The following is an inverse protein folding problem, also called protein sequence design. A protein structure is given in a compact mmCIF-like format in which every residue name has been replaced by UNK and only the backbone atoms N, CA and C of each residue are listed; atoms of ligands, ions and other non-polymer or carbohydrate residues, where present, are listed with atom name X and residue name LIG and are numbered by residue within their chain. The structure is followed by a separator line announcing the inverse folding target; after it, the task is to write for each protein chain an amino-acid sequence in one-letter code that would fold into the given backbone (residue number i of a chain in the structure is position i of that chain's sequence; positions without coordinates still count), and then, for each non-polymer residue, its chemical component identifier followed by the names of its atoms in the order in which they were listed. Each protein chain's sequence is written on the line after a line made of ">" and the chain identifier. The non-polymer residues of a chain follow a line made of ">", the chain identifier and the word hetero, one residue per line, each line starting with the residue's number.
data_IF_454815637173
#
_entry.id   IF_454815637173
#
_cell.length_a   1.000
_cell.length_b   1.000
_cell.length_c   1.000
_cell.angle_alpha   90.00
_cell.angle_beta   90.00
_cell.angle_gamma   90.00
#
_symmetry.space_group_name_H-M   'P 1'
#
loop_
_entity.id
_entity.type
_entity.pdbx_description
1 polymer ?
#
# COMPACT_ATOMS: atom_id res chain seq x y z
N UNK A 1 -8.96 15.41 -27.27
CA UNK A 1 -9.42 15.90 -26.03
C UNK A 1 -8.79 14.72 -25.06
N UNK A 2 -7.66 14.85 -24.20
CA UNK A 2 -7.59 13.48 -23.44
C UNK A 2 -8.65 13.31 -22.43
N UNK A 3 -9.05 11.91 -22.42
CA UNK A 3 -9.92 11.17 -21.55
C UNK A 3 -9.73 11.38 -20.08
N UNK A 4 -10.22 11.44 -18.82
CA UNK A 4 -10.01 12.18 -17.31
C UNK A 4 -8.85 10.96 -17.03
N UNK A 5 -9.55 9.65 -17.40
CA UNK A 5 -8.90 8.13 -17.38
C UNK A 5 -7.27 8.08 -17.63
N UNK A 6 -7.02 8.58 -18.87
CA UNK A 6 -5.80 8.53 -19.50
C UNK A 6 -4.92 9.88 -18.39
N UNK A 7 -5.15 10.66 -18.25
CA UNK A 7 -4.19 11.32 -17.77
C UNK A 7 -3.97 11.34 -16.25
N UNK A 8 -5.18 10.24 -15.45
CA UNK A 8 -5.01 9.50 -14.20
C UNK A 8 -4.22 8.75 -14.36
N UNK A 9 -4.18 7.91 -15.63
CA UNK A 9 -3.37 6.49 -15.91
C UNK A 9 -1.70 7.06 -15.62
N UNK A 10 -1.52 8.39 -16.87
CA UNK A 10 0.08 8.95 -16.92
C UNK A 10 0.34 9.42 -16.25
N UNK A 11 -0.25 10.49 -14.91
CA UNK A 11 0.37 10.78 -13.98
C UNK A 11 0.40 9.84 -12.49
N UNK A 12 0.10 8.58 -12.73
CA UNK A 12 0.11 7.39 -11.74
C UNK A 12 1.08 6.54 -12.18
N UNK A 13 1.17 6.69 -13.39
CA UNK A 13 2.51 6.00 -13.84
C UNK A 13 3.47 6.61 -13.49
N UNK A 14 3.46 7.68 -13.81
CA UNK A 14 4.71 8.83 -13.60
C UNK A 14 5.24 9.17 -12.56
N UNK A 15 4.03 9.14 -11.42
CA UNK A 15 4.40 9.01 -9.86
C UNK A 15 5.07 7.63 -9.41
N UNK A 16 4.56 6.81 -9.91
CA UNK A 16 4.93 5.49 -9.60
C UNK A 16 6.18 5.32 -9.91
N UNK A 17 6.49 5.64 -11.30
CA UNK A 17 8.09 5.30 -11.61
C UNK A 17 8.96 6.01 -11.00
N UNK A 18 8.77 7.02 -10.82
CA UNK A 18 9.83 8.21 -9.79
C UNK A 18 9.77 7.53 -8.47
N UNK A 19 9.06 6.98 -7.85
CA UNK A 19 9.29 6.52 -6.65
C UNK A 19 10.00 5.47 -6.49
N UNK A 20 9.48 4.29 -7.56
CA UNK A 20 10.61 3.35 -8.01
C UNK A 20 12.43 3.56 -8.09
N UNK A 21 12.46 4.79 -8.83
CA UNK A 21 13.53 5.57 -9.03
C UNK A 21 14.47 5.78 -7.78
N UNK A 22 13.58 6.70 -7.33
CA UNK A 22 14.21 7.26 -5.77
C UNK A 22 14.17 6.48 -4.98
N UNK A 23 13.40 5.01 -4.45
CA UNK A 23 13.92 4.01 -3.41
C UNK A 23 15.20 3.38 -3.95
N UNK A 24 15.14 3.17 -5.23
CA UNK A 24 15.95 2.40 -5.92
C UNK A 24 17.64 2.94 -5.31
N UNK A 25 17.28 4.54 -5.58
CA UNK A 25 18.74 5.16 -5.33
C UNK A 25 19.04 5.09 -3.39
N UNK A 26 18.13 5.26 -3.15
CA UNK A 26 17.90 5.44 -1.81
C UNK A 26 18.62 4.04 -0.91
N UNK A 27 18.26 2.66 -1.58
CA UNK A 27 18.35 1.72 -0.85
C UNK A 27 19.94 1.57 -1.73
N UNK A 28 20.62 2.06 -2.61
CA UNK A 28 22.39 1.85 -3.22
C UNK A 28 22.77 3.18 -2.52
N UNK A 29 22.53 3.91 -1.87
CA UNK A 29 23.06 5.03 -0.75
C UNK A 29 23.24 4.10 0.55
N UNK A 30 21.86 3.67 1.18
CA UNK A 30 22.12 2.75 2.24
C UNK A 30 22.93 1.60 2.20
N UNK A 31 22.89 0.56 1.07
CA UNK A 31 24.31 -0.70 1.04
C UNK A 31 25.36 0.41 0.82
N UNK A 32 25.98 1.25 0.15
CA UNK A 32 27.35 1.37 -0.13
C UNK A 32 27.87 2.14 0.39
N UNK A 33 26.90 3.72 0.79
CA UNK A 33 27.80 4.90 1.66
C UNK A 33 27.21 5.15 2.86
N UNK A 34 26.67 3.95 3.72
CA UNK A 34 26.04 4.22 4.87
C UNK A 34 27.56 4.16 5.95
N UNK A 35 27.58 5.35 6.90
CA UNK A 35 28.65 5.21 7.95
C UNK A 35 28.32 4.36 8.86
N UNK A 36 29.23 3.78 9.47
CA UNK A 36 29.04 2.86 10.33
C UNK A 36 28.45 3.47 11.97
N UNK A 37 28.10 4.36 11.91
CA UNK A 37 27.45 5.24 13.57
C UNK A 37 25.90 4.93 13.20
N UNK A 38 25.28 4.90 11.75
CA UNK A 38 24.04 4.73 11.58
C UNK A 38 23.29 3.49 10.89
N UNK A 39 24.72 2.75 11.20
CA UNK A 39 24.88 1.59 10.30
C UNK A 39 23.28 0.23 10.76
N UNK A 40 22.73 0.48 12.51
CA UNK A 40 21.73 -0.62 13.18
C UNK A 40 20.29 0.65 12.56
N UNK A 41 20.39 2.06 12.64
CA UNK A 41 19.23 2.30 11.57
C UNK A 41 18.89 2.27 10.53
N UNK A 42 19.88 2.22 9.59
CA UNK A 42 20.07 1.82 8.48
C UNK A 42 19.15 -0.17 7.69
N UNK A 43 19.02 -0.26 8.92
CA UNK A 43 17.99 -1.41 8.29
C UNK A 43 16.85 -1.12 8.06
N UNK A 44 16.31 -0.34 9.29
CA UNK A 44 14.71 0.37 9.03
C UNK A 44 14.97 0.95 7.69
N UNK A 45 15.81 1.81 6.82
CA UNK A 45 15.87 2.63 6.13
C UNK A 45 15.55 1.46 4.74
N UNK A 46 16.34 0.29 4.81
CA UNK A 46 16.77 -0.66 4.07
C UNK A 46 15.10 -1.22 3.79
N UNK A 47 14.63 -2.13 4.70
CA UNK A 47 13.04 -1.90 4.87
C UNK A 47 12.03 -1.35 4.35
N UNK A 48 12.02 -0.01 4.46
CA UNK A 48 11.20 1.32 4.13
C UNK A 48 11.10 1.04 2.59
N UNK A 49 12.43 1.50 2.14
CA UNK A 49 12.75 1.09 0.59
C UNK A 49 12.38 0.69 0.04
N UNK A 50 12.70 -1.13 0.89
CA UNK A 50 12.29 -2.07 -0.11
C UNK A 50 10.77 -2.20 -0.21
N UNK A 51 10.11 -2.14 0.62
CA UNK A 51 8.46 -1.98 1.26
C UNK A 51 7.50 -0.84 0.03
N UNK A 52 8.48 0.48 -0.15
CA UNK A 52 8.13 1.11 -0.84
C UNK A 52 8.08 1.07 -2.21
N UNK A 53 9.21 0.28 -2.43
CA UNK A 53 9.77 -0.45 -4.42
C UNK A 53 8.18 -1.40 -4.23
N UNK A 54 7.72 -2.05 -3.30
CA UNK A 54 6.99 -2.99 -3.74
C UNK A 54 5.31 -2.35 -3.88
N UNK A 55 5.12 -1.24 -2.93
CA UNK A 55 3.82 -0.26 -2.65
C UNK A 55 3.78 0.41 -4.56
N UNK A 56 5.19 0.95 -5.09
CA UNK A 56 5.38 1.86 -6.24
C UNK A 56 5.17 0.67 -7.44
N UNK A 57 5.54 -0.64 -7.57
CA UNK A 57 5.14 -1.58 -8.34
C UNK A 57 4.04 -1.90 -8.71
N UNK A 58 3.16 -2.44 -7.26
CA UNK A 58 2.45 -2.95 -7.15
C UNK A 58 0.80 -1.73 -7.81
N UNK A 59 1.35 -0.21 -7.38
CA UNK A 59 0.96 1.06 -7.89
C UNK A 59 0.53 1.03 -9.59
N UNK A 60 1.78 0.57 -9.67
CA UNK A 60 2.01 0.85 -11.64
C UNK A 60 0.89 -0.21 -12.39
N UNK A 61 1.41 -1.50 -11.66
CA UNK A 61 0.53 -2.45 -12.08
C UNK A 61 -0.51 -2.50 -12.44
N UNK A 62 -1.48 -1.77 -11.04
CA UNK A 62 -2.68 -1.80 -11.39
C UNK A 62 -3.64 -0.29 -11.71
N UNK A 63 -2.87 0.72 -11.77
CA UNK A 63 -3.74 1.84 -12.35
C UNK A 63 -5.20 2.16 -11.70
N UNK A 64 -5.84 2.00 -10.19
CA UNK A 64 -6.41 1.61 -9.75
C UNK A 64 -7.66 3.36 -9.56
N UNK A 65 -8.93 3.08 -9.97
CA UNK A 65 -9.70 4.16 -9.53
C UNK A 65 -10.99 3.46 -8.57
N UNK A 66 -11.16 4.28 -7.29
CA UNK A 66 -11.70 3.60 -6.18
C UNK A 66 -12.87 4.64 -6.50
N UNK A 67 -14.02 4.33 -5.83
CA UNK A 67 -15.02 5.08 -6.43
C UNK A 67 -16.41 4.58 -4.99
N UNK A 68 -16.48 5.35 -3.62
CA UNK A 68 -17.06 5.11 -2.70
C UNK A 68 -18.80 4.87 -3.13
N UNK A 69 -19.33 4.22 -2.44
CA UNK A 69 -21.12 4.11 -3.22
C UNK A 69 -21.74 3.38 -1.27
N UNK A 70 -22.11 4.32 -0.23
CA UNK A 70 -22.32 4.18 0.89
C UNK A 70 -21.39 2.87 1.85
N UNK A 71 -22.00 1.92 1.78
CA UNK A 71 -20.65 0.83 2.56
C UNK A 71 -20.12 0.10 1.69
N UNK A 72 -20.69 0.70 0.38
CA UNK A 72 -19.70 -0.57 -0.92
C UNK A 72 -18.56 0.50 -1.73
N UNK A 73 -17.67 -0.25 -1.90
CA UNK A 73 -16.58 0.17 -2.32
C UNK A 73 -16.51 -0.20 -3.65
N UNK A 74 -16.19 0.20 -5.10
CA UNK A 74 -15.79 -0.38 -5.88
C UNK A 74 -14.80 0.37 -6.73
N UNK A 75 -13.54 -0.94 -7.36
CA UNK A 75 -12.77 -0.78 -7.56
C UNK A 75 -12.61 -1.05 -9.43
N UNK A 76 -11.98 0.16 -10.20
CA UNK A 76 -11.79 -0.01 -11.37
C UNK A 76 -10.25 -0.22 -11.87
N UNK A 77 -10.00 -1.34 -12.21
CA UNK A 77 -8.05 -1.21 -12.57
C UNK A 77 -8.11 -1.09 -14.26
N UNK A 78 -7.36 0.07 -14.31
CA UNK A 78 -7.18 0.65 -15.79
C UNK A 78 -5.62 -0.18 -16.24
N UNK A 79 -4.84 -1.14 -14.96
CA UNK A 79 -3.19 -1.11 -15.04
C UNK A 79 -2.97 -2.56 -16.15
N UNK A 80 -2.07 -3.11 -16.20
CA UNK A 80 -1.27 -4.02 -16.68
C UNK A 80 -2.01 -5.31 -16.01
N UNK A 81 -2.40 -5.16 -14.61
CA UNK A 81 -3.24 -6.51 -14.33
C UNK A 81 -4.43 -6.85 -14.53
N UNK A 82 -4.88 -5.73 -15.32
CA UNK A 82 -6.27 -5.66 -16.28
C UNK A 82 -6.24 -7.12 -17.15
N UNK A 83 -5.18 -7.44 -17.53
CA UNK A 83 -4.87 -8.47 -19.32
C UNK A 83 -4.63 -9.78 -18.05
N UNK A 84 -4.29 -9.74 -16.94
CA UNK A 84 -4.10 -11.09 -16.61
C UNK A 84 -5.37 -12.16 -15.62
N UNK A 85 -6.33 -10.75 -15.33
CA UNK A 85 -7.93 -11.13 -14.74
C UNK A 85 -8.11 -10.53 -13.27
N UNK A 86 -9.31 -10.34 -13.52
CA UNK A 86 -10.11 -9.59 -12.30
C UNK A 86 -9.35 -10.14 -10.83
N UNK A 87 -9.10 -11.44 -10.43
CA UNK A 87 -9.16 -11.67 -8.92
C UNK A 87 -7.45 -11.32 -9.37
N UNK A 88 -6.40 -11.06 -10.09
CA UNK A 88 -5.19 -10.59 -10.18
C UNK A 88 -4.90 -9.15 -9.81
N UNK A 89 -5.80 -8.55 -10.50
CA UNK A 89 -5.79 -7.12 -10.10
C UNK A 89 -6.04 -7.02 -8.24
N UNK A 90 -6.81 -7.61 -7.77
CA UNK A 90 -7.59 -7.68 -6.49
C UNK A 90 -6.41 -8.15 -5.60
N UNK A 91 -5.70 -8.80 -6.05
CA UNK A 91 -4.47 -9.43 -5.09
C UNK A 91 -3.24 -8.44 -4.91
N UNK A 92 -2.83 -7.84 -6.10
CA UNK A 92 -2.22 -6.90 -6.73
C UNK A 92 -2.43 -5.47 -6.20
N UNK A 93 -3.73 -5.50 -5.83
CA UNK A 93 -4.27 -4.01 -4.48
C UNK A 93 -4.38 -4.32 -3.06
N UNK A 94 -4.23 -5.70 -2.74
CA UNK A 94 -4.33 -6.25 -1.54
C UNK A 94 -2.21 -5.77 -1.25
N UNK A 95 -1.43 -6.37 -1.98
CA UNK A 95 -0.17 -6.02 -1.70
C UNK A 95 0.24 -4.95 -2.26
N UNK A 96 -0.55 -3.75 -2.36
CA UNK A 96 -0.37 -2.05 -2.58
C UNK A 96 -0.72 -2.17 -1.10
N UNK A 97 -2.07 -2.85 -0.82
CA UNK A 97 -2.11 -1.70 0.66
C UNK A 97 -1.29 -2.50 1.93
N UNK A 98 -0.58 -4.05 1.82
CA UNK A 98 -0.38 -4.62 2.56
C UNK A 98 1.41 -3.50 2.59
N UNK A 99 2.25 -3.46 1.62
CA UNK A 99 3.28 -2.25 1.28
C UNK A 99 3.09 -1.29 2.11
N UNK A 100 1.87 -0.38 1.38
CA UNK A 100 1.55 0.89 2.65
C UNK A 100 1.24 1.00 4.00
N UNK A 101 0.52 0.08 4.30
CA UNK A 101 0.71 -0.25 5.93
C UNK A 101 1.94 -0.26 6.54
N UNK A 102 2.98 -1.25 5.34
CA UNK A 102 3.81 -1.74 6.61
C UNK A 102 5.14 -0.46 6.14
N UNK A 103 5.16 0.29 5.42
CA UNK A 103 6.02 1.61 5.24
C UNK A 103 5.63 2.33 6.44
N UNK A 104 4.16 2.85 6.46
CA UNK A 104 3.66 3.38 8.12
C UNK A 104 4.24 3.03 9.56
N UNK A 105 4.13 1.45 9.26
CA UNK A 105 5.00 1.20 10.79
C UNK A 105 6.74 1.28 10.66
N UNK A 106 6.78 0.96 9.63
CA UNK A 106 8.55 1.26 9.52
C UNK A 106 8.47 2.88 10.06
N UNK A 107 8.13 3.67 9.32
CA UNK A 107 8.12 4.84 9.92
C UNK A 107 7.68 5.65 11.18
N UNK A 108 7.20 4.76 11.45
CA UNK A 108 6.76 4.95 13.02
C UNK A 108 7.71 4.25 13.69
N UNK A 109 8.09 3.12 13.42
CA UNK A 109 9.45 2.38 14.31
C UNK A 109 10.26 3.37 13.85
N UNK A 110 10.87 4.35 13.04
CA UNK A 110 11.86 4.79 12.72
C UNK A 110 11.74 6.33 13.56
N UNK A 111 10.59 6.83 13.67
CA UNK A 111 10.53 7.95 14.80
C UNK A 111 10.59 7.40 16.24
N UNK A 112 9.92 5.89 16.57
CA UNK A 112 10.90 5.38 17.91
C UNK A 112 11.64 4.95 17.71
N UNK A 113 12.77 4.55 17.09
CA UNK A 113 14.26 4.74 16.94
C UNK A 113 14.65 5.83 17.70
N UNK A 114 14.64 6.89 16.88
CA UNK A 114 15.38 7.70 17.28
C UNK A 114 14.92 8.62 18.11
N UNK A 115 13.55 8.94 18.93
CA UNK A 115 13.47 8.73 20.22
C UNK A 115 14.39 8.24 21.08
N UNK A 116 14.41 6.61 21.14
CA UNK A 116 14.82 5.92 21.75
C UNK A 116 16.54 6.24 22.08
N UNK A 117 17.03 6.52 20.92
CA UNK A 117 18.81 6.09 20.93
C UNK A 117 19.15 7.94 21.18
N UNK A 118 18.20 9.40 21.15
CA UNK A 118 18.60 9.93 22.37
C UNK A 118 18.33 9.80 23.78
N UNK A 119 17.41 8.93 24.47
CA UNK A 119 17.28 8.58 25.72
C UNK A 119 18.28 8.27 26.37
N UNK A 120 18.65 6.41 25.66
CA UNK A 120 19.03 5.47 25.82
C UNK A 120 20.49 5.29 24.98
N UNK A 121 21.10 4.17 25.04
CA UNK A 121 22.58 3.61 24.45
C UNK A 121 21.65 2.91 22.86
N UNK A 122 22.81 2.63 21.74
CA UNK A 122 21.42 2.58 20.34
C UNK A 122 21.39 1.09 21.03
N UNK A 123 19.99 0.49 20.61
CA UNK A 123 19.70 -1.19 20.28
C UNK A 123 20.23 -1.66 19.89
N UNK A 124 20.66 -3.24 20.23
CA UNK A 124 20.88 -4.28 19.50
C UNK A 124 20.45 -4.52 18.01
N UNK A 125 20.78 -4.93 17.03
CA UNK A 125 20.62 -5.54 15.74
C UNK A 125 19.38 -6.06 15.59
N UNK A 126 19.81 -7.37 16.64
CA UNK A 126 18.72 -8.51 17.11
C UNK A 126 17.16 -7.55 17.39
N UNK A 127 17.18 -6.88 18.54
CA UNK A 127 16.40 -5.79 19.13
C UNK A 127 15.67 -5.03 17.85
N UNK A 128 15.97 -4.94 17.19
CA UNK A 128 15.65 -3.96 15.61
C UNK A 128 15.19 -4.84 14.65
N UNK A 129 15.25 -6.47 14.74
CA UNK A 129 15.06 -7.05 13.99
C UNK A 129 13.64 -7.46 14.06
N UNK A 130 13.66 -7.88 15.61
CA UNK A 130 12.75 -8.42 16.31
C UNK A 130 11.39 -7.26 16.21
N UNK A 131 11.97 -6.14 16.74
CA UNK A 131 10.69 -4.97 16.23
C UNK A 131 10.33 -4.53 14.98
N UNK A 132 11.52 -5.24 13.87
CA UNK A 132 10.21 -4.74 12.54
C UNK A 132 9.83 -6.61 12.24
N UNK A 133 10.24 -7.28 12.63
CA UNK A 133 9.10 -8.90 12.56
C UNK A 133 8.07 -8.39 13.47
N UNK A 134 8.12 -8.14 14.39
CA UNK A 134 6.28 -7.16 15.22
C UNK A 134 5.46 -6.65 14.24
N UNK A 135 5.83 -5.77 13.89
CA UNK A 135 5.29 -4.56 13.34
C UNK A 135 5.21 -5.11 11.85
N UNK A 136 5.39 -6.16 11.46
CA UNK A 136 5.59 -6.86 10.16
C UNK A 136 3.72 -7.43 10.17
N UNK A 137 3.26 -7.81 11.13
CA UNK A 137 2.85 -8.94 11.54
C UNK A 137 1.23 -8.47 10.88
N UNK A 138 0.98 -7.24 11.35
CA UNK A 138 -0.39 -6.58 11.37
C UNK A 138 -0.26 -6.04 9.90
N UNK A 139 0.65 -5.91 8.89
CA UNK A 139 0.47 -6.05 7.75
C UNK A 139 0.49 -7.07 6.78
N UNK A 140 1.03 -8.28 7.21
CA UNK A 140 0.93 -9.65 6.45
C UNK A 140 -0.25 -9.89 7.13
N UNK A 141 -1.05 -10.36 7.74
CA UNK A 141 -2.74 -10.11 8.47
C UNK A 141 -3.52 -9.77 7.18
N UNK A 142 -3.46 -8.60 6.82
CA UNK A 142 -3.98 -7.55 5.96
C UNK A 142 -3.65 -8.00 4.67
N UNK A 143 -2.44 -8.95 4.46
CA UNK A 143 -2.73 -9.33 3.13
C UNK A 143 -3.13 -10.60 2.55
N UNK A 144 -3.09 -11.38 3.99
CA UNK A 144 -3.46 -12.65 3.60
C UNK A 144 -5.37 -12.43 3.63
N UNK A 145 -5.62 -11.67 4.35
CA UNK A 145 -7.01 -11.11 4.40
C UNK A 145 -7.94 -10.57 3.40
N UNK A 146 -6.93 -10.41 2.77
CA UNK A 146 -7.40 -9.97 1.11
C UNK A 146 -7.37 -10.64 0.23
N UNK A 147 -6.14 -11.18 0.32
CA UNK A 147 -6.04 -12.60 -0.86
C UNK A 147 -7.19 -14.21 -0.68
N UNK A 148 -7.97 -14.09 0.55
CA UNK A 148 -8.48 -14.73 0.78
C UNK A 148 -10.23 -14.57 1.02
N UNK A 149 -10.12 -13.25 0.10
CA UNK A 149 -11.70 -12.69 0.24
C UNK A 149 -12.11 -12.76 -0.74
N UNK A 150 -13.46 -13.90 -0.74
CA UNK A 150 -14.02 -14.59 -1.90
C UNK A 150 -14.78 -13.01 -2.67
N UNK A 151 -14.79 -13.09 -3.54
CA UNK A 151 -15.44 -11.95 -4.62
C UNK A 151 -16.61 -12.45 -5.96
N UNK A 152 -17.37 -11.97 -6.09
CA UNK A 152 -18.38 -12.34 -6.85
C UNK A 152 -18.27 -11.13 -7.96
N UNK A 153 -17.61 -10.87 -8.56
CA UNK A 153 -17.12 -9.82 -9.54
C UNK A 153 -18.36 -9.61 -10.56
N UNK A 154 -19.55 -10.66 -11.09
CA UNK A 154 -20.73 -9.99 -11.44
C UNK A 154 -22.11 -9.39 -10.77
N UNK A 155 -21.89 -9.53 -9.75
CA UNK A 155 -22.53 -9.13 -8.49
C UNK A 155 -21.59 -7.76 -8.14
N UNK A 156 -20.73 -7.21 -8.23
CA UNK A 156 -19.89 -5.69 -8.28
C UNK A 156 -20.39 -5.07 -9.41
N UNK A 157 -20.26 -5.98 -10.43
CA UNK A 157 -19.95 -5.14 -11.81
C UNK A 157 -21.70 -4.39 -12.16
N UNK A 158 -22.86 -5.42 -11.40
CA UNK A 158 -24.37 -5.11 -11.36
C UNK A 158 -24.64 -4.26 -10.37
N UNK A 159 -24.05 -3.99 -8.88
CA UNK A 159 -23.94 -2.92 -8.47
C UNK A 159 -23.59 -1.96 -8.49
N UNK A 160 -22.61 -1.76 -9.60
CA UNK A 160 -22.10 -0.94 -9.81
C UNK A 160 -22.67 -0.26 -10.97
N UNK A 161 -23.12 -0.50 -11.59
CA UNK A 161 -24.15 -0.45 -12.69
C UNK A 161 -25.43 0.18 -12.27
N UNK A 162 -25.54 -0.44 -11.60
CA UNK A 162 -27.21 -0.25 -10.81
C UNK A 162 -26.78 1.34 -10.25
N UNK A 163 -25.90 1.15 -9.28
CA UNK A 163 -25.34 2.44 -8.67
C UNK A 163 -25.19 3.88 -9.60
N UNK A 164 -24.46 3.31 -10.92
CA UNK A 164 -24.07 4.43 -11.77
C UNK A 164 -23.76 4.18 -12.99
N UNK A 165 -25.34 4.44 -13.87
CA UNK A 165 -25.70 3.46 -14.44
C UNK A 165 -24.66 4.79 -16.37
N UNK A 166 -24.11 5.84 -15.88
CA UNK A 166 -23.51 6.84 -16.68
C UNK A 166 -22.33 6.27 -16.82
N UNK A 167 -21.45 5.14 -16.23
CA UNK A 167 -20.31 4.50 -16.59
C UNK A 167 -20.56 3.90 -17.76
N UNK A 168 -19.58 3.70 -19.07
CA UNK A 168 -19.64 2.57 -19.36
C UNK A 168 -18.34 1.46 -19.03
N UNK A 169 -19.11 0.78 -18.18
CA UNK A 169 -17.90 -0.68 -18.02
C UNK A 169 -17.39 -1.62 -18.49
N UNK A 170 -17.84 -1.19 -20.28
CA UNK A 170 -17.53 -2.53 -21.17
C UNK A 170 -15.57 -2.72 -21.36
N UNK A 171 -15.89 -4.10 -21.48
CA UNK A 171 -14.02 -4.50 -21.07
C UNK A 171 -13.54 -3.71 -20.52
N UNK A 172 -13.67 -3.18 -19.16
CA UNK A 172 -13.50 -2.39 -18.00
C UNK A 172 -13.20 -3.82 -17.05
N UNK A 173 -11.93 -4.22 -16.03
CA UNK A 173 -11.56 -4.64 -14.80
C UNK A 173 -12.07 -4.29 -13.90
N UNK A 174 -13.75 -4.74 -13.23
CA UNK A 174 -13.89 -4.02 -11.74
C UNK A 174 -14.24 -4.81 -11.03
N UNK A 175 -13.59 -4.60 -9.34
CA UNK A 175 -13.48 -5.43 -8.35
C UNK A 175 -14.36 -4.55 -7.49
N UNK A 176 -14.07 -5.09 -5.76
CA UNK A 176 -14.38 -4.21 -4.64
C UNK A 176 -14.94 -5.14 -3.81
N UNK A 177 -15.54 -3.94 -2.45
CA UNK A 177 -16.23 -4.56 -1.63
C UNK A 177 -17.49 -4.68 -1.42
N UNK A 178 -18.46 -5.44 -1.49
CA UNK A 178 -19.86 -5.15 -2.00
C UNK A 178 -20.42 -4.54 -0.03
N UNK A 179 -19.74 -5.09 1.18
CA UNK A 179 -19.66 -4.82 2.58
C UNK A 179 -18.33 -4.10 2.98
N UNK A 180 -17.83 -2.69 3.12
CA UNK A 180 -16.40 -2.44 3.62
C UNK A 180 -16.43 -2.70 5.24
N UNK A 181 -17.82 -2.93 5.94
CA UNK A 181 -17.99 -3.53 7.13
C UNK A 181 -17.56 -4.70 7.28
N UNK A 182 -16.99 -5.50 6.25
CA UNK A 182 -16.63 -6.89 6.66
C UNK A 182 -14.89 -6.94 6.73
N UNK A 183 -14.52 -7.98 7.64
CA UNK A 183 -13.30 -7.95 8.23
C UNK A 183 -12.30 -7.72 7.20
N UNK A 184 -12.16 -7.87 6.32
CA UNK A 184 -10.75 -7.69 5.05
C UNK A 184 -10.69 -6.40 5.11
N UNK A 185 -11.55 -5.56 4.48
CA UNK A 185 -11.82 -4.09 4.39
C UNK A 185 -12.09 -3.35 5.21
N UNK A 186 -12.64 -3.77 6.04
CA UNK A 186 -12.86 -2.70 7.55
C UNK A 186 -11.23 -2.85 8.32
N UNK A 187 -10.62 -3.69 8.53
CA UNK A 187 -9.68 -4.15 9.06
C UNK A 187 -8.80 -3.15 8.25
N UNK A 188 -8.53 -3.29 6.75
CA UNK A 188 -7.67 -2.48 6.20
C UNK A 188 -7.94 -0.54 6.18
N UNK A 189 -9.30 -0.49 6.23
CA UNK A 189 -9.45 1.06 6.72
C UNK A 189 -9.41 1.50 8.08
N UNK A 190 -9.22 0.88 8.65
CA UNK A 190 -9.09 0.88 10.40
C UNK A 190 -7.21 0.90 10.20
N UNK A 191 -7.28 0.07 9.86
CA UNK A 191 -5.13 -0.08 10.09
C UNK A 191 -4.44 0.58 9.31
N UNK A 192 -5.16 1.67 8.27
CA UNK A 192 -4.51 2.72 7.43
C UNK A 192 -5.00 3.90 8.53
N UNK A 193 -6.42 4.21 8.68
CA UNK A 193 -6.74 5.34 9.32
C UNK A 193 -5.82 5.84 10.46
N UNK A 194 -5.60 4.29 11.61
CA UNK A 194 -5.02 4.51 13.13
C UNK A 194 -3.75 4.92 12.87
N UNK A 195 -3.07 4.61 12.27
CA UNK A 195 -1.94 4.38 11.98
C UNK A 195 -1.29 5.89 10.98
N UNK A 196 -2.22 6.23 10.02
CA UNK A 196 -1.75 8.01 9.50
C UNK A 196 -2.01 9.00 10.40
N UNK A 197 -3.06 8.65 11.55
CA UNK A 197 -3.44 9.59 12.51
C UNK A 197 -1.96 9.52 13.96
N UNK A 198 -1.64 8.62 13.81
CA UNK A 198 -0.29 8.59 15.11
C UNK A 198 0.69 8.83 14.50
N UNK A 199 0.99 9.03 13.55
CA UNK A 199 1.94 9.49 12.53
C UNK A 199 1.90 10.93 12.32
N UNK A 200 1.01 11.28 12.34
CA UNK A 200 0.34 12.86 12.19
C UNK A 200 0.34 13.39 13.72
N UNK A 201 -0.15 13.36 14.60
CA UNK A 201 -0.32 13.31 16.42
C UNK A 201 0.99 13.88 16.89
N UNK A 202 1.77 13.05 16.39
CA UNK A 202 3.37 13.75 16.83
C UNK A 202 3.74 14.75 15.95
N UNK A 203 3.03 15.83 16.87
CA UNK A 203 3.48 17.26 16.88
C UNK A 203 4.29 17.40 17.61
N UNK A 204 5.90 17.99 18.27
CA UNK A 204 6.64 18.42 19.14
C UNK A 204 6.19 20.00 18.90
#
# INVERSE_FOLDING_TARGET
>A
MWELSEIFLISNSFVTTTGCLVNLFLLYIVLFHSPRIIKTFSIVIVNLAITNLGACLSGFLIGQRIIPSGKRLFYISYGLCSNLGPQFCFDVFGALLHFHTHALWLVFLSFAYRYYVMLRNEPSRLTLQLSIAIIYIPSLIQLFAMFYQEMNFEEIRFLLNDAYPQYDLTGLTVTGAVDALRFAPLYTLIHMTVITQSSGVIRI
#
